data_IF_447877421736
#
_entry.id   IF_447877421736
#
_cell.length_a   1.000
_cell.length_b   1.000
_cell.length_c   1.000
_cell.angle_alpha   90.00
_cell.angle_beta   90.00
_cell.angle_gamma   90.00
#
_symmetry.space_group_name_H-M   'P 1'
#
loop_
_entity.id
_entity.type
_entity.pdbx_description
1 polymer ?
#
# COMPACT_ATOMS: atom_id res chain seq x y z
N UNK A 1 -17.24 11.23 -4.63
CA UNK A 1 -15.92 10.01 -4.59
C UNK A 1 -14.66 10.92 -4.01
N UNK A 2 -14.07 10.60 -2.99
CA UNK A 2 -13.03 10.42 -2.06
C UNK A 2 -11.75 10.42 -2.45
N UNK A 3 -11.29 9.66 -3.47
CA UNK A 3 -9.99 9.20 -3.74
C UNK A 3 -9.61 9.79 -5.32
N UNK A 4 -10.84 10.10 -6.11
CA UNK A 4 -10.67 10.54 -7.65
C UNK A 4 -9.61 9.36 -8.77
N UNK A 5 -9.53 8.42 -8.13
CA UNK A 5 -8.50 7.76 -8.95
C UNK A 5 -8.97 7.23 -10.43
N UNK A 6 -9.83 7.53 -10.60
CA UNK A 6 -9.95 7.50 -12.09
C UNK A 6 -9.57 8.79 -12.68
N UNK A 7 -10.15 9.82 -12.23
CA UNK A 7 -9.86 11.10 -13.14
C UNK A 7 -8.29 11.77 -12.55
N UNK A 8 -7.57 11.09 -11.71
CA UNK A 8 -6.62 11.65 -11.91
C UNK A 8 -5.22 10.52 -12.46
N UNK A 9 -5.79 9.52 -12.81
CA UNK A 9 -5.07 8.84 -13.85
C UNK A 9 -5.28 8.86 -15.15
N UNK A 10 -6.51 9.29 -15.15
CA UNK A 10 -6.92 9.34 -17.21
C UNK A 10 -5.95 10.87 -17.25
N UNK A 11 -6.13 11.89 -16.58
CA UNK A 11 -5.24 12.92 -16.72
C UNK A 11 -4.14 13.12 -16.77
N UNK A 12 -3.17 12.40 -15.80
CA UNK A 12 -1.97 12.00 -15.69
C UNK A 12 -1.40 11.03 -17.08
N UNK A 13 -2.14 10.26 -17.32
CA UNK A 13 -2.40 9.27 -19.06
C UNK A 13 -2.02 10.33 -20.24
N UNK A 14 -3.24 10.97 -20.44
CA UNK A 14 -3.39 12.06 -20.95
C UNK A 14 -2.27 12.93 -21.70
N UNK A 15 -1.36 13.48 -20.31
CA UNK A 15 -0.51 14.40 -20.63
C UNK A 15 0.78 13.97 -20.25
N UNK A 16 0.51 12.63 -20.52
CA UNK A 16 1.94 11.38 -20.65
C UNK A 16 3.09 12.14 -19.31
N UNK A 17 2.16 12.10 -18.25
CA UNK A 17 2.80 12.09 -17.22
C UNK A 17 3.18 10.63 -16.29
N UNK A 18 2.19 9.80 -16.54
CA UNK A 18 2.33 8.37 -16.31
C UNK A 18 1.77 7.43 -17.46
N UNK A 19 2.61 6.04 -17.08
CA UNK A 19 2.20 5.08 -18.30
C UNK A 19 0.97 4.49 -17.80
N UNK A 20 0.10 4.40 -19.24
CA UNK A 20 -1.20 3.66 -19.43
C UNK A 20 -0.82 1.97 -18.46
N UNK A 21 -1.80 2.14 -17.13
CA UNK A 21 -1.82 1.22 -16.66
C UNK A 21 -3.23 0.18 -15.72
N UNK A 22 -2.90 -1.01 -15.46
CA UNK A 22 -4.47 -1.63 -14.82
C UNK A 22 -4.28 -0.90 -13.44
N UNK A 23 -5.47 -0.13 -12.36
CA UNK A 23 -5.13 0.07 -11.16
C UNK A 23 -6.13 -0.37 -10.77
N UNK A 24 -5.96 -2.08 -9.51
CA UNK A 24 -6.88 -2.34 -9.01
C UNK A 24 -6.67 -1.98 -7.41
N UNK A 25 -8.39 -1.93 -7.08
CA UNK A 25 -8.52 -1.39 -5.81
C UNK A 25 -9.02 -2.42 -4.88
N UNK A 26 -9.04 -2.96 -3.92
CA UNK A 26 -9.63 -4.18 -3.20
C UNK A 26 -10.16 -3.74 -2.21
N UNK A 27 -10.98 -4.60 -1.36
CA UNK A 27 -11.54 -4.61 -0.19
C UNK A 27 -9.99 -5.00 0.85
N UNK A 28 -9.65 -3.61 1.93
CA UNK A 28 -9.14 -3.98 3.07
C UNK A 28 -9.68 -5.21 3.92
N UNK A 29 -10.24 -5.36 4.08
CA UNK A 29 -11.03 -5.95 5.47
C UNK A 29 -11.71 -7.44 4.95
N UNK A 30 -10.31 -8.47 5.62
CA UNK A 30 -11.04 -9.97 5.28
C UNK A 30 -12.11 -10.38 5.86
N UNK A 31 -12.87 -9.85 6.39
CA UNK A 31 -14.17 -10.37 7.45
C UNK A 31 -15.02 -10.03 6.39
N UNK A 32 -14.75 -8.71 5.10
CA UNK A 32 -16.14 -8.28 4.71
C UNK A 32 -16.02 -8.86 3.36
N UNK A 33 -17.19 -8.68 2.14
CA UNK A 33 -16.93 -9.22 0.44
C UNK A 33 -17.67 -8.51 0.24
N UNK A 34 -17.66 -7.12 0.50
CA UNK A 34 -18.09 -6.28 -0.35
C UNK A 34 -18.26 -4.89 0.72
N UNK A 35 -18.43 -3.85 0.22
CA UNK A 35 -18.23 -2.40 0.54
C UNK A 35 -19.79 -2.36 1.64
N UNK A 36 -19.59 -1.67 2.57
CA UNK A 36 -20.74 -1.31 3.21
C UNK A 36 -22.33 -1.15 2.51
N UNK A 37 -23.60 -1.86 2.33
CA UNK A 37 -24.33 -1.46 1.50
C UNK A 37 -24.53 -2.34 0.37
N UNK A 38 -23.37 -3.34 -0.57
CA UNK A 38 -23.47 -4.06 -1.10
C UNK A 38 -22.84 -5.54 -1.59
N UNK A 39 -22.83 -6.32 -0.40
CA UNK A 39 -22.42 -7.68 -0.11
C UNK A 39 -24.30 -8.32 0.15
N UNK A 40 -24.38 -9.32 0.13
CA UNK A 40 -25.89 -10.40 0.14
C UNK A 40 -25.75 -10.36 1.86
N UNK A 41 -24.76 -9.95 2.34
CA UNK A 41 -25.57 -9.37 3.96
C UNK A 41 -26.04 -8.08 4.27
N UNK A 42 -27.10 -7.52 4.45
CA UNK A 42 -27.57 -6.59 4.21
C UNK A 42 -26.88 -5.79 5.27
N UNK A 43 -26.99 -4.26 4.61
CA UNK A 43 -27.07 -3.11 5.29
C UNK A 43 -25.89 -3.09 6.64
N UNK A 44 -24.90 -3.46 6.67
CA UNK A 44 -23.92 -3.51 7.35
C UNK A 44 -23.37 -2.31 8.08
N UNK A 45 -23.47 -1.55 9.68
CA UNK A 45 -22.99 -0.21 9.84
C UNK A 45 -21.46 -0.59 9.32
N UNK A 46 -21.01 0.51 8.79
CA UNK A 46 -19.55 0.73 9.00
C UNK A 46 -18.82 0.39 10.36
N UNK A 47 -17.80 -0.49 10.90
CA UNK A 47 -16.97 -0.59 11.51
C UNK A 47 -15.72 -0.15 11.55
N UNK A 48 -15.16 0.74 12.22
CA UNK A 48 -13.92 1.13 11.90
C UNK A 48 -12.72 0.31 12.11
N UNK A 49 -12.79 -0.83 13.73
CA UNK A 49 -12.55 -2.25 13.99
C UNK A 49 -13.03 -3.48 13.79
N UNK A 50 -12.35 -4.05 12.87
CA UNK A 50 -12.97 -5.18 12.69
C UNK A 50 -12.39 -6.46 13.18
N UNK A 51 -12.99 -7.34 13.61
CA UNK A 51 -12.73 -8.18 14.57
C UNK A 51 -11.41 -9.05 13.90
N UNK A 52 -11.09 -9.33 12.92
CA UNK A 52 -10.05 -9.55 12.26
C UNK A 52 -8.83 -8.87 11.97
N UNK A 53 -9.17 -7.05 12.73
CA UNK A 53 -8.03 -6.25 12.20
C UNK A 53 -6.93 -7.15 12.65
N UNK A 54 -5.89 -6.94 12.35
CA UNK A 54 -4.29 -7.35 12.60
C UNK A 54 -4.24 -8.88 12.66
N UNK A 55 -5.67 -9.61 11.99
CA UNK A 55 -5.25 -11.13 11.87
C UNK A 55 -3.93 -11.42 10.78
N UNK A 56 -3.72 -10.92 9.96
CA UNK A 56 -2.65 -11.17 8.91
C UNK A 56 -3.52 -11.74 7.60
N UNK A 57 -4.83 -11.84 7.66
CA UNK A 57 -5.34 -12.45 6.76
C UNK A 57 -5.24 -11.51 5.35
N UNK A 58 -5.72 -10.64 5.52
CA UNK A 58 -5.61 -9.54 4.43
C UNK A 58 -4.36 -9.62 3.48
N UNK A 59 -2.92 -9.58 4.49
CA UNK A 59 -1.88 -9.59 3.37
C UNK A 59 -1.67 -11.14 3.06
N UNK A 60 -1.88 -11.91 3.91
CA UNK A 60 -2.11 -13.53 2.84
C UNK A 60 -2.66 -14.12 1.79
N UNK A 61 -4.05 -13.41 1.80
CA UNK A 61 -4.70 -13.88 0.87
C UNK A 61 -4.41 -12.65 -0.14
N UNK A 62 -3.48 -11.90 -0.35
CA UNK A 62 -3.55 -10.83 -1.48
C UNK A 62 -2.94 -11.53 -2.53
N UNK A 63 -2.51 -12.83 -2.61
CA UNK A 63 -1.85 -13.30 -3.55
C UNK A 63 -3.02 -13.92 -4.57
N UNK A 64 -4.22 -13.96 -4.03
CA UNK A 64 -5.18 -14.56 -4.66
C UNK A 64 -5.92 -13.40 -5.82
N UNK A 65 -5.43 -12.54 -5.14
CA UNK A 65 -5.95 -11.09 -5.72
C UNK A 65 -5.35 -11.35 -6.90
N UNK A 66 -3.93 -11.52 -7.00
CA UNK A 66 -2.85 -11.01 -8.21
C UNK A 66 -2.93 -12.37 -9.12
N UNK A 67 -3.25 -13.14 -8.77
CA UNK A 67 -3.59 -14.78 -9.53
C UNK A 67 -4.72 -14.28 -10.13
N UNK A 68 -5.96 -13.57 -9.38
CA UNK A 68 -6.77 -13.74 -10.62
C UNK A 68 -6.94 -12.63 -11.25
N UNK A 69 -6.30 -11.48 -11.39
CA UNK A 69 -6.04 -10.28 -11.97
C UNK A 69 -4.86 -11.02 -13.12
N UNK A 70 -3.65 -11.60 -12.89
CA UNK A 70 -3.00 -12.13 -14.09
C UNK A 70 -3.70 -13.25 -14.82
N UNK A 71 -5.03 -14.04 -14.27
CA UNK A 71 -5.44 -15.15 -15.66
C UNK A 71 -6.67 -14.15 -16.06
N UNK A 72 -7.09 -12.91 -15.89
CA UNK A 72 -8.57 -12.56 -16.00
C UNK A 72 -7.85 -11.31 -16.91
N UNK A 73 -6.82 -10.33 -16.98
CA UNK A 73 -6.59 -9.76 -17.46
C UNK A 73 -4.93 -9.76 -17.90
N UNK A 74 -4.49 -8.49 -19.54
CA UNK A 74 -3.23 -8.41 -20.05
C UNK A 74 -2.06 -8.00 -18.89
N UNK A 75 -1.72 -8.58 -18.29
CA UNK A 75 -0.62 -7.68 -17.04
C UNK A 75 0.81 -8.17 -17.55
N UNK A 76 1.52 -7.78 -16.76
CA UNK A 76 3.35 -7.79 -16.71
C UNK A 76 3.73 -8.60 -15.22
N UNK A 77 3.80 -9.65 -15.66
CA UNK A 77 4.04 -10.14 -13.98
C UNK A 77 5.20 -10.54 -13.36
N UNK A 78 6.23 -9.81 -14.03
CA UNK A 78 7.70 -9.84 -13.44
C UNK A 78 7.74 -8.32 -12.26
N UNK A 79 8.11 -8.34 -10.95
CA UNK A 79 8.04 -7.43 -10.35
C UNK A 79 8.28 -5.54 -10.90
N UNK A 80 9.23 -5.33 -11.91
CA UNK A 80 9.01 -4.12 -12.88
C UNK A 80 7.48 -3.81 -13.72
N UNK A 81 7.09 -4.68 -13.30
CA UNK A 81 5.44 -4.70 -14.05
C UNK A 81 4.58 -4.04 -12.96
N UNK A 82 4.77 -3.92 -11.63
CA UNK A 82 3.77 -4.27 -10.64
C UNK A 82 4.18 -3.05 -9.70
N UNK A 83 3.50 -2.32 -9.00
CA UNK A 83 3.29 -1.40 -8.12
C UNK A 83 2.26 -2.05 -6.51
N UNK A 84 2.61 -1.89 -5.56
CA UNK A 84 1.61 -1.74 -4.67
C UNK A 84 1.52 -0.23 -3.48
N UNK A 85 0.68 -0.01 -3.33
CA UNK A 85 0.25 1.55 -2.72
C UNK A 85 -0.92 1.27 -1.70
N UNK A 86 -0.85 1.97 -1.10
CA UNK A 86 -1.96 2.25 -0.03
C UNK A 86 -2.22 3.37 0.96
N UNK A 87 -2.81 3.89 2.23
CA UNK A 87 -3.14 4.45 2.66
C UNK A 87 -3.39 4.25 4.27
N UNK A 88 -3.26 4.44 5.14
CA UNK A 88 -3.34 4.20 6.58
C UNK A 88 -3.31 2.83 7.01
N UNK A 89 -4.11 2.19 7.53
CA UNK A 89 -3.81 0.94 7.25
C UNK A 89 -3.27 0.11 5.87
N UNK A 90 -4.42 0.52 4.94
CA UNK A 90 -3.97 -0.21 3.33
C UNK A 90 -2.32 0.46 3.20
N UNK A 91 -1.43 1.62 4.02
CA UNK A 91 -0.29 1.60 3.10
C UNK A 91 0.69 0.65 4.28
N UNK A 92 0.28 0.37 5.68
CA UNK A 92 0.69 -1.03 6.61
C UNK A 92 0.38 -2.24 6.00
N UNK A 93 -0.47 -2.12 4.80
CA UNK A 93 -0.77 -3.75 3.79
C UNK A 93 -0.03 -3.73 2.97
N UNK A 94 0.07 -2.42 2.39
CA UNK A 94 1.29 -2.13 1.38
C UNK A 94 2.99 -2.90 1.78
N UNK A 95 3.15 -2.35 2.87
CA UNK A 95 4.67 -2.13 3.28
C UNK A 95 4.52 -4.45 3.84
N UNK A 96 3.00 -4.58 4.62
CA UNK A 96 3.97 -5.80 5.09
C UNK A 96 3.85 -7.01 4.08
N UNK A 97 2.36 -6.71 2.57
CA UNK A 97 2.37 -7.46 1.60
C UNK A 97 4.00 -7.44 0.72
N UNK A 98 4.13 -6.21 0.26
CA UNK A 98 5.72 -6.18 -0.44
C UNK A 98 7.08 -7.10 0.56
N UNK A 99 7.09 -6.48 1.97
CA UNK A 99 7.91 -6.80 2.93
C UNK A 99 8.09 -9.26 2.69
N UNK A 100 6.84 -9.22 3.06
CA UNK A 100 6.46 -10.94 2.88
C UNK A 100 6.66 -11.51 1.27
N UNK A 101 6.58 -10.44 0.61
CA UNK A 101 7.02 -10.78 -0.75
C UNK A 101 7.50 -10.34 -1.65
N UNK A 102 8.92 -10.48 -1.50
CA UNK A 102 10.09 -9.19 -2.20
C UNK A 102 10.52 -9.45 -3.85
N UNK A 103 9.99 -10.42 -4.29
CA UNK A 103 10.03 -10.92 -5.49
C UNK A 103 8.62 -10.16 -6.53
N UNK A 104 7.45 -9.88 -6.03
CA UNK A 104 6.39 -9.51 -6.45
C UNK A 104 6.43 -7.70 -7.30
N UNK A 105 6.79 -7.19 -5.93
CA UNK A 105 6.78 -5.72 -6.34
C UNK A 105 8.06 -4.81 -6.69
N UNK A 106 8.14 -3.97 -7.61
CA UNK A 106 9.28 -2.93 -7.84
C UNK A 106 8.78 -1.87 -7.03
N UNK A 107 7.38 -1.29 -6.75
CA UNK A 107 6.92 -0.04 -6.50
C UNK A 107 6.53 0.14 -5.35
N UNK A 108 6.61 0.42 -4.12
CA UNK A 108 5.93 0.29 -2.99
C UNK A 108 5.55 1.81 -2.48
N UNK A 109 4.32 2.22 -2.47
CA UNK A 109 3.89 3.34 -1.50
C UNK A 109 3.01 3.16 0.02
N UNK A 110 3.32 3.91 1.01
CA UNK A 110 3.14 3.98 1.83
C UNK A 110 2.45 5.38 2.47
N UNK A 111 1.33 5.83 2.48
CA UNK A 111 0.90 6.94 2.42
C UNK A 111 0.40 6.71 3.91
N UNK A 112 0.41 8.01 4.83
CA UNK A 112 -0.02 8.49 5.85
C UNK A 112 0.28 7.45 6.85
N UNK A 113 0.87 6.41 6.70
CA UNK A 113 1.24 5.14 7.47
C UNK A 113 2.82 4.60 8.39
N UNK A 114 2.55 3.26 8.89
CA UNK A 114 4.21 3.15 9.09
C UNK A 114 3.79 1.93 9.66
N UNK A 115 4.16 1.13 10.99
CA UNK A 115 4.57 0.29 11.96
C UNK A 115 3.23 0.10 12.51
N UNK A 116 2.19 0.04 12.48
CA UNK A 116 0.75 0.72 12.98
C UNK A 116 0.12 -0.83 13.76
N UNK A 117 0.54 -1.79 13.48
CA UNK A 117 0.05 -3.14 14.15
C UNK A 117 0.65 -3.41 15.72
N UNK A 118 -0.25 -3.93 16.09
CA UNK A 118 0.22 -3.81 17.48
C UNK A 118 1.40 -4.94 17.74
N UNK A 119 2.02 -4.12 19.22
CA UNK A 119 3.96 -4.74 19.85
C UNK A 119 3.64 -6.43 19.76
N UNK A 120 2.22 -7.14 20.40
CA UNK A 120 2.26 -8.22 20.28
C UNK A 120 1.02 -9.47 19.56
N UNK A 121 1.38 -8.54 18.05
CA UNK A 121 0.88 -9.16 16.96
C UNK A 121 1.55 -9.95 16.95
N UNK A 122 0.91 -11.36 16.66
CA UNK A 122 1.35 -12.86 16.65
C UNK A 122 1.48 -13.40 15.20
N UNK A 123 0.55 -13.12 14.67
CA UNK A 123 0.71 -13.15 12.65
C UNK A 123 2.03 -13.10 12.12
N UNK A 124 2.37 -14.67 11.64
CA UNK A 124 3.44 -14.29 10.67
C UNK A 124 4.08 -13.38 9.57
N UNK A 125 3.02 -13.18 9.19
CA UNK A 125 3.26 -11.66 8.48
C UNK A 125 3.69 -10.56 8.90
N UNK A 126 3.43 -10.33 10.37
CA UNK A 126 4.25 -8.85 11.03
C UNK A 126 5.24 -9.05 12.01
N UNK A 127 5.78 -10.58 11.25
CA UNK A 127 7.57 -11.20 12.53
C UNK A 127 8.67 -10.90 11.35
N UNK A 128 9.46 -10.52 11.97
CA UNK A 128 10.97 -10.54 11.59
C UNK A 128 10.89 -9.27 10.53
N UNK A 129 10.39 -8.33 10.55
CA UNK A 129 10.54 -7.46 9.74
C UNK A 129 11.91 -6.46 9.35
N UNK A 130 12.89 -6.56 10.20
CA UNK A 130 13.99 -5.73 9.74
C UNK A 130 14.64 -6.77 9.05
N UNK A 131 14.03 -8.52 9.09
CA UNK A 131 14.52 -9.30 8.35
C UNK A 131 13.85 -9.26 6.46
N UNK A 132 13.09 -8.62 6.82
CA UNK A 132 12.71 -8.98 5.57
C UNK A 132 12.44 -7.40 4.66
N UNK A 133 12.51 -6.43 5.47
CA UNK A 133 13.20 -5.29 4.43
C UNK A 133 14.59 -5.02 3.92
N UNK A 134 15.40 -6.11 4.71
CA UNK A 134 16.57 -6.75 4.23
C UNK A 134 16.59 -7.19 2.73
N UNK A 135 15.71 -8.22 3.08
CA UNK A 135 15.02 -8.65 2.14
C UNK A 135 14.97 -7.83 0.41
N UNK A 136 14.04 -7.18 1.00
CA UNK A 136 14.14 -5.96 -0.14
C UNK A 136 15.23 -4.91 -1.03
N UNK A 137 15.69 -4.80 -0.03
CA UNK A 137 17.20 -4.63 -0.37
C UNK A 137 17.69 -5.18 -1.69
N UNK A 138 17.94 -6.60 -0.98
CA UNK A 138 19.15 -7.34 -1.53
C UNK A 138 18.39 -7.87 -2.88
N UNK A 139 17.24 -8.08 -3.35
CA UNK A 139 16.45 -8.07 -4.39
C UNK A 139 16.10 -7.02 -4.91
N UNK A 140 16.75 -6.05 -4.81
CA UNK A 140 16.84 -4.67 -5.66
C UNK A 140 15.16 -3.72 -5.95
N UNK A 141 14.51 -3.53 -5.11
CA UNK A 141 13.14 -2.91 -5.23
C UNK A 141 13.64 -2.19 -5.72
N UNK A 142 12.90 -1.25 -6.77
CA UNK A 142 13.25 0.19 -7.81
C UNK A 142 12.86 1.45 -6.56
N UNK A 143 11.41 1.36 -5.90
CA UNK A 143 11.37 2.31 -5.94
C UNK A 143 10.49 1.90 -4.34
N UNK A 144 10.53 2.53 -3.29
CA UNK A 144 10.10 2.74 -2.13
C UNK A 144 9.78 4.18 -1.33
N UNK A 145 8.65 4.57 -1.02
CA UNK A 145 7.92 6.17 -0.95
C UNK A 145 7.33 6.29 -0.10
N UNK A 146 7.83 7.20 0.67
CA UNK A 146 6.18 6.92 1.83
C UNK A 146 5.69 8.59 1.80
N UNK A 147 4.80 9.01 2.17
CA UNK A 147 4.17 9.76 2.15
C UNK A 147 3.26 10.23 3.58
N UNK A 148 3.70 11.37 4.57
CA UNK A 148 2.70 11.22 5.57
C UNK A 148 2.66 13.64 5.94
N UNK A 149 1.52 13.41 6.67
CA UNK A 149 1.20 14.82 7.03
C UNK A 149 1.68 15.27 8.51
N UNK A 150 2.52 16.01 8.37
CA UNK A 150 3.34 17.08 9.67
C UNK A 150 2.32 16.43 11.19
N UNK A 151 0.90 16.98 10.74
CA UNK A 151 -0.07 16.72 11.28
C UNK A 151 -0.87 15.59 11.56
N UNK A 152 -0.14 14.44 11.16
CA UNK A 152 -0.88 13.32 10.97
C UNK A 152 -0.56 12.29 12.53
N UNK A 153 -1.50 11.61 13.07
CA UNK A 153 -1.97 10.83 14.59
C UNK A 153 -0.22 9.67 14.21
N UNK A 154 -0.01 9.56 12.89
CA UNK A 154 0.76 7.97 12.74
C UNK A 154 2.04 8.77 11.89
N UNK A 155 2.28 10.05 12.19
CA UNK A 155 3.81 10.56 11.89
C UNK A 155 4.99 10.09 12.63
N UNK A 156 4.54 9.69 14.01
CA UNK A 156 5.59 8.71 15.13
C UNK A 156 5.61 7.55 14.39
N UNK A 157 4.56 6.72 14.02
CA UNK A 157 5.08 4.95 12.64
C UNK A 157 5.55 5.57 11.75
N UNK A 158 5.05 6.63 10.97
CA UNK A 158 5.95 6.62 10.00
C UNK A 158 7.50 6.99 9.97
N UNK A 159 8.00 7.60 11.00
CA UNK A 159 9.18 7.92 11.37
C UNK A 159 10.41 6.27 11.90
N UNK A 160 9.24 5.73 12.66
CA UNK A 160 9.68 4.10 13.19
C UNK A 160 10.13 3.45 11.99
N UNK A 161 9.00 3.39 10.71
CA UNK A 161 9.27 2.71 9.78
C UNK A 161 10.67 3.03 8.80
N UNK A 162 10.88 4.54 8.91
CA UNK A 162 11.49 5.31 8.10
C UNK A 162 12.97 5.14 9.35
N UNK A 163 13.12 4.33 10.22
CA UNK A 163 14.47 4.25 11.01
C UNK A 163 14.84 2.91 10.85
N UNK A 164 13.74 1.66 10.98
CA UNK A 164 13.56 0.43 10.46
C UNK A 164 14.59 -0.08 8.58
N UNK A 165 13.91 1.08 7.87
CA UNK A 165 14.15 0.89 6.47
C UNK A 165 15.85 1.67 6.16
N UNK A 166 16.26 2.36 7.28
CA UNK A 166 18.07 2.93 7.32
C UNK A 166 18.94 1.96 7.97
N UNK A 167 17.96 1.58 8.54
CA UNK A 167 18.41 0.34 9.84
C UNK A 167 19.29 -1.13 8.80
N UNK A 168 18.10 -1.40 7.68
CA UNK A 168 18.04 -2.50 6.64
C UNK A 168 19.19 -1.90 5.66
N UNK A 169 19.12 -0.56 5.42
CA UNK A 169 20.15 -0.16 4.77
C UNK A 169 19.46 -0.30 3.00
N UNK A 170 17.35 0.10 3.17
CA UNK A 170 16.82 -0.21 1.84
C UNK A 170 16.52 1.64 2.01
N UNK A 171 16.84 1.66 0.63
CA UNK A 171 16.75 3.50 0.59
C UNK A 171 14.90 3.58 -0.13
N UNK A 172 14.79 4.24 0.34
CA UNK A 172 13.04 5.25 -0.37
C UNK A 172 12.96 6.81 -0.25
N UNK A 173 12.06 7.07 -1.08
CA UNK A 173 12.01 8.53 -0.89
C UNK A 173 10.76 8.79 -0.22
N UNK A 174 11.19 9.96 0.80
CA UNK A 174 9.86 10.42 1.94
C UNK A 174 9.63 11.76 1.56
N UNK A 175 8.37 12.25 1.79
CA UNK A 175 7.57 13.23 1.00
C UNK A 175 6.56 13.88 2.30
N UNK A 176 6.95 15.07 3.08
CA UNK A 176 6.63 15.37 4.15
C UNK A 176 5.36 16.77 3.27
N UNK A 177 3.90 16.73 3.62
CA UNK A 177 3.24 18.09 3.47
C UNK A 177 2.31 18.27 4.93
N UNK A 178 2.31 19.59 4.60
CA UNK A 178 1.02 20.02 5.57
C UNK A 178 -0.06 19.15 5.54
N UNK A 179 -0.72 19.48 7.02
CA UNK A 179 -1.58 18.90 7.17
C UNK A 179 -1.78 17.69 7.47
N UNK A 180 -2.60 16.82 7.48
CA UNK A 180 -2.60 15.15 8.60
C UNK A 180 -3.41 13.89 7.71
N UNK A 181 -4.23 13.49 8.35
CA UNK A 181 -4.91 11.84 8.16
C UNK A 181 -6.20 11.99 7.14
N UNK A 182 -5.47 12.88 5.80
CA UNK A 182 -6.78 13.03 5.28
C UNK A 182 -6.51 13.10 3.76
N UNK A 183 -8.03 12.80 3.18
CA UNK A 183 -8.32 12.15 1.62
C UNK A 183 -7.54 13.45 0.41
N UNK A 184 -7.40 14.91 1.19
CA UNK A 184 -6.54 15.83 0.17
C UNK A 184 -4.92 15.52 0.15
N UNK A 185 -4.33 15.07 1.42
CA UNK A 185 -2.34 14.50 1.44
C UNK A 185 -2.86 13.24 0.09
N UNK A 186 -3.70 12.04 0.54
CA UNK A 186 -3.81 10.63 0.10
C UNK A 186 -4.26 10.96 -1.88
N UNK A 187 -4.84 11.91 -2.21
CA UNK A 187 -4.77 12.47 -3.64
C UNK A 187 -3.66 12.82 -4.20
N UNK A 188 -2.86 13.92 -3.06
CA UNK A 188 -1.39 14.63 -3.32
C UNK A 188 -0.24 13.48 -4.01
N UNK A 189 -0.42 12.64 -2.87
CA UNK A 189 0.54 11.38 -2.66
C UNK A 189 0.62 10.70 -3.83
N UNK A 190 -0.80 10.23 -4.36
CA UNK A 190 -1.31 9.95 -5.74
C UNK A 190 -0.77 10.22 -6.71
N UNK A 191 -1.12 11.32 -6.54
CA UNK A 191 -0.37 12.26 -7.99
C UNK A 191 1.13 12.15 -8.18
N UNK A 192 1.73 11.95 -6.80
CA UNK A 192 3.10 12.58 -6.88
C UNK A 192 3.73 10.91 -7.08
N UNK A 193 3.22 10.13 -7.04
CA UNK A 193 3.81 8.42 -6.90
C UNK A 193 3.51 7.58 -8.29
N UNK A 194 2.19 7.67 -8.36
CA UNK A 194 2.18 7.42 -10.15
C UNK A 194 2.96 8.02 -10.95
N UNK A 195 3.20 8.77 -11.11
CA UNK A 195 4.50 9.09 -12.50
C UNK A 195 5.45 8.61 -12.17
N UNK A 196 6.31 8.01 -11.26
CA UNK A 196 7.32 7.31 -10.72
C UNK A 196 7.11 5.98 -11.01
N UNK A 197 6.21 5.40 -11.38
CA UNK A 197 6.01 4.00 -11.65
C UNK A 197 6.14 3.57 -13.08
N UNK A 198 7.02 2.27 -13.20
CA UNK A 198 7.47 1.33 -14.49
C UNK A 198 8.35 2.37 -15.56
N UNK A 199 9.18 3.70 -15.16
CA UNK A 199 9.94 4.33 -15.53
C UNK A 199 11.37 3.17 -15.74
N UNK A 200 12.34 3.39 -16.63
CA UNK A 200 13.54 2.42 -16.45
C UNK A 200 14.28 2.56 -15.66
#
# INVERSE_FOLDING_TARGET
>A
ALGRTAQILDNLIADNMAKPMLVVMTNGNASQTAAPGESSAKMDKPVFIQPDMFSGNTEKAYTDVIDFIDKNYRTKKEKSGRAIAGLSMGGMHAMVISANNPKLFDYVGVFSSGIIQPKDATASVYLNLDQKFRSLKDIGVKHYWIGIGKDDFLYKQSNELKAKLDAAGLKYTYHETPGGHTWSNWRDYLVEFVPQLFKP
#
